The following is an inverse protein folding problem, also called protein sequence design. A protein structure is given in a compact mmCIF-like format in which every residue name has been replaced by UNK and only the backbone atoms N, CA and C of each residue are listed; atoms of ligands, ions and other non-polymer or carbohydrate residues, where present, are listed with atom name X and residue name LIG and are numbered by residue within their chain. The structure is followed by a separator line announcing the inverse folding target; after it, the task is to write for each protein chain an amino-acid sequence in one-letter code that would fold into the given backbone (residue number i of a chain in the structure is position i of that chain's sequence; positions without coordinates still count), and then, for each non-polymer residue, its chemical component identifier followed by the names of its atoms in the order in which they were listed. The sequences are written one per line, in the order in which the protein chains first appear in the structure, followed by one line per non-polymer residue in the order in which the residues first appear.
data_IF_053451876438
#
_entry.id   IF_053451876438
#
_cell.length_a   1.000
_cell.length_b   1.000
_cell.length_c   1.000
_cell.angle_alpha   90.00
_cell.angle_beta   90.00
_cell.angle_gamma   90.00
#
_symmetry.space_group_name_H-M   'P 1'
#
loop_
_entity.id
_entity.type
_entity.pdbx_description
1 polymer ?
#
# COMPACT_ATOMS: atom_id res chain seq x y z
N UNK A 1 1.42 3.81 -23.70
CA UNK A 1 0.50 4.96 -22.35
C UNK A 1 -0.47 4.52 -22.40
N UNK A 2 -1.60 4.48 -23.23
CA UNK A 2 -3.14 4.72 -22.78
C UNK A 2 -3.98 3.41 -22.47
N UNK A 3 -3.06 1.95 -22.61
CA UNK A 3 -3.44 1.12 -22.21
C UNK A 3 -4.04 0.59 -20.48
N UNK A 4 -2.55 0.81 -19.97
CA UNK A 4 -2.86 1.00 -18.70
C UNK A 4 -3.74 1.37 -17.88
N UNK A 5 -4.09 3.03 -18.16
CA UNK A 5 -5.07 3.72 -17.81
C UNK A 5 -6.42 3.01 -17.86
N UNK A 6 -6.48 2.21 -19.05
CA UNK A 6 -8.27 1.52 -19.97
C UNK A 6 -8.72 0.44 -18.78
N UNK A 7 -7.31 -0.13 -18.22
CA UNK A 7 -7.53 -1.65 -17.32
C UNK A 7 -7.82 -1.26 -15.98
N UNK A 8 -7.65 -0.31 -15.11
CA UNK A 8 -7.53 0.40 -13.95
C UNK A 8 -8.87 1.07 -13.93
N UNK A 9 -9.19 1.97 -14.96
CA UNK A 9 -11.08 2.15 -15.06
C UNK A 9 -11.87 0.68 -14.96
N UNK A 10 -11.59 -0.02 -15.82
CA UNK A 10 -12.67 -1.05 -15.69
C UNK A 10 -12.55 -2.31 -15.01
N UNK A 11 -11.33 -1.67 -13.85
CA UNK A 11 -11.65 -2.24 -12.32
C UNK A 11 -12.26 -1.75 -11.14
N UNK A 12 -12.65 -0.33 -11.24
CA UNK A 12 -12.83 0.13 -10.44
C UNK A 12 -14.35 0.86 -10.78
N UNK A 13 -15.09 1.05 -11.74
CA UNK A 13 -15.83 1.52 -12.26
C UNK A 13 -16.55 2.61 -12.48
N UNK A 14 -16.89 3.22 -13.25
CA UNK A 14 -16.92 4.74 -13.62
C UNK A 14 -18.16 5.46 -12.68
N UNK A 15 -17.79 5.72 -11.29
CA UNK A 15 -18.65 5.82 -10.39
C UNK A 15 -18.15 7.05 -9.77
N UNK A 16 -18.52 8.45 -10.11
CA UNK A 16 -18.35 9.96 -8.98
C UNK A 16 -17.60 10.23 -8.53
N UNK A 17 -16.94 11.34 -9.47
CA UNK A 17 -16.04 12.69 -8.71
C UNK A 17 -17.57 13.51 -8.38
N UNK A 18 -17.76 13.56 -7.01
CA UNK A 18 -18.15 14.67 -6.53
C UNK A 18 -18.06 14.78 -5.21
N UNK A 19 -17.77 16.46 -4.95
CA UNK A 19 -17.16 17.41 -4.07
C UNK A 19 -17.51 17.03 -2.81
N UNK A 20 -16.49 17.43 -1.73
CA UNK A 20 -16.50 17.07 0.09
C UNK A 20 -15.67 18.45 -0.02
N UNK A 21 -16.27 19.25 0.73
CA UNK A 21 -15.25 20.09 1.47
C UNK A 21 -15.58 19.87 2.74
N UNK A 22 -14.43 20.14 3.24
CA UNK A 22 -13.78 20.68 4.60
C UNK A 22 -13.34 19.47 5.27
N UNK A 23 -12.31 19.26 5.59
CA UNK A 23 -11.25 18.49 6.90
C UNK A 23 -10.81 19.07 7.30
N UNK A 24 -10.44 19.38 8.35
CA UNK A 24 -9.07 19.83 9.27
C UNK A 24 -7.99 18.90 9.13
N UNK A 25 -6.85 19.29 8.77
CA UNK A 25 -5.69 18.45 8.55
C UNK A 25 -5.44 18.19 10.25
N UNK A 26 -5.25 16.76 11.00
CA UNK A 26 -4.85 16.63 11.54
C UNK A 26 -3.19 16.17 11.40
N UNK A 27 -1.97 16.71 11.85
CA UNK A 27 -0.87 16.20 11.44
C UNK A 27 -0.72 14.23 12.00
N UNK A 28 0.02 13.85 11.23
CA UNK A 28 0.52 12.56 11.48
C UNK A 28 1.45 12.48 12.55
N UNK A 29 0.81 11.65 13.34
CA UNK A 29 1.54 11.30 14.68
C UNK A 29 2.62 10.48 14.44
N UNK A 30 3.84 10.73 14.89
CA UNK A 30 4.99 10.36 15.05
C UNK A 30 4.83 8.32 15.15
N UNK A 31 5.07 7.58 13.78
CA UNK A 31 5.23 6.04 14.36
C UNK A 31 6.00 5.46 15.08
N UNK A 32 5.99 4.86 15.89
CA UNK A 32 6.69 3.98 16.86
C UNK A 32 7.19 2.74 15.61
N UNK A 33 8.31 2.64 15.30
CA UNK A 33 9.18 1.59 14.82
C UNK A 33 8.29 0.11 15.86
N UNK A 34 7.72 -0.49 14.79
CA UNK A 34 7.49 -1.77 15.44
C UNK A 34 7.88 -3.07 15.66
N UNK A 35 8.61 -3.34 16.44
CA UNK A 35 9.95 -4.70 16.49
C UNK A 35 8.72 -5.68 15.88
N UNK A 36 9.54 -7.05 15.93
CA UNK A 36 9.09 -8.26 15.10
C UNK A 36 8.10 -8.80 15.86
N UNK A 37 6.76 -8.55 16.24
CA UNK A 37 5.85 -9.36 17.02
C UNK A 37 4.79 -9.88 15.59
N UNK A 38 4.16 -11.32 16.27
CA UNK A 38 3.26 -11.88 15.17
C UNK A 38 2.16 -11.28 15.09
N UNK A 39 1.40 -10.89 13.88
CA UNK A 39 0.67 -9.93 13.14
C UNK A 39 -0.74 -10.80 13.10
N UNK A 40 -0.79 -11.76 14.03
CA UNK A 40 -1.86 -12.49 14.59
C UNK A 40 -2.82 -11.64 15.24
N UNK A 41 -3.49 -10.78 15.24
CA UNK A 41 -4.29 -10.21 15.84
C UNK A 41 -4.60 -8.87 15.57
N UNK A 42 -3.85 -7.93 14.59
CA UNK A 42 -3.86 -6.67 14.96
C UNK A 42 -4.40 -6.17 13.86
N UNK A 43 -5.57 -4.87 14.17
CA UNK A 43 -6.26 -3.78 13.14
C UNK A 43 -5.29 -3.01 13.29
N UNK A 44 -5.11 -3.08 11.26
CA UNK A 44 -4.32 -2.65 10.94
C UNK A 44 -4.80 -1.32 10.75
N UNK A 45 -4.58 0.17 10.96
CA UNK A 45 -5.66 1.27 11.27
C UNK A 45 -5.62 1.57 9.32
N UNK A 46 -7.10 2.05 9.42
CA UNK A 46 -7.02 2.97 7.96
C UNK A 46 -6.01 3.92 8.35
N UNK A 47 -5.45 4.12 6.49
CA UNK A 47 -4.53 5.81 6.37
C UNK A 47 -3.15 4.74 6.00
N UNK A 48 -2.28 5.60 6.09
CA UNK A 48 -0.96 5.18 5.58
C UNK A 48 -0.16 4.61 6.93
N UNK A 49 0.59 3.58 6.35
CA UNK A 49 1.57 2.99 7.66
C UNK A 49 2.87 2.89 6.83
N UNK A 50 3.44 3.24 7.44
CA UNK A 50 5.13 3.16 7.05
C UNK A 50 5.79 1.76 7.40
N UNK A 51 6.43 1.11 6.69
CA UNK A 51 7.41 0.04 7.20
C UNK A 51 8.60 0.23 6.24
N UNK A 52 9.81 -0.39 6.93
CA UNK A 52 10.94 -0.58 6.42
C UNK A 52 11.16 -1.78 5.56
N UNK A 53 11.70 -1.34 4.23
CA UNK A 53 11.54 -1.89 3.15
C UNK A 53 13.55 -2.98 2.96
N UNK A 54 13.12 -4.01 3.00
CA UNK A 54 14.48 -4.66 3.02
C UNK A 54 14.78 -5.26 1.70
N UNK A 55 13.86 -4.64 0.89
CA UNK A 55 14.34 -4.86 -0.57
C UNK A 55 14.07 -6.33 -1.58
N UNK A 56 13.42 -7.12 -0.78
CA UNK A 56 13.07 -8.11 -0.92
C UNK A 56 11.30 -9.00 -0.76
N UNK A 57 11.30 -9.88 -1.08
CA UNK A 57 9.76 -10.50 -0.83
C UNK A 57 9.30 -10.97 0.37
N UNK A 58 10.50 -11.33 1.62
CA UNK A 58 10.25 -11.52 2.93
C UNK A 58 9.40 -10.44 3.71
N UNK A 59 9.42 -9.04 2.99
CA UNK A 59 8.34 -8.52 3.91
C UNK A 59 7.02 -8.21 3.83
N UNK A 60 6.85 -8.98 2.66
CA UNK A 60 5.41 -9.20 2.30
C UNK A 60 4.81 -10.39 3.16
N UNK A 61 5.71 -11.01 4.15
CA UNK A 61 5.16 -12.16 4.75
C UNK A 61 4.16 -11.64 5.94
N UNK A 62 4.54 -10.18 7.01
CA UNK A 62 4.10 -9.54 7.65
C UNK A 62 2.50 -9.40 7.62
N UNK A 63 2.31 -8.90 6.20
CA UNK A 63 1.56 -8.99 5.62
C UNK A 63 0.34 -10.24 5.17
N UNK A 64 1.26 -11.26 4.90
CA UNK A 64 0.08 -12.31 4.21
C UNK A 64 -1.24 -12.49 4.94
N UNK A 65 -1.42 -12.49 6.60
CA UNK A 65 -2.43 -12.88 6.92
C UNK A 65 -3.44 -11.77 7.01
N UNK A 66 -3.12 -10.19 6.74
CA UNK A 66 -3.82 -9.02 6.32
C UNK A 66 -4.51 -9.20 4.76
N UNK A 67 -3.52 -9.74 4.21
CA UNK A 67 -3.37 -9.63 2.73
C UNK A 67 -4.74 -11.06 2.31
N UNK A 68 -4.59 -11.58 3.39
CA UNK A 68 -5.78 -13.07 2.95
C UNK A 68 -6.67 -12.49 3.22
N UNK A 69 -6.86 -11.69 4.80
CA UNK A 69 -8.35 -11.58 4.92
C UNK A 69 -8.70 -10.62 4.43
N UNK A 70 -8.34 -9.88 3.44
CA UNK A 70 -8.88 -8.78 2.72
C UNK A 70 -9.28 -9.23 1.30
N UNK A 71 -8.69 -10.38 0.65
CA UNK A 71 -8.70 -11.26 -0.96
C UNK A 71 -10.19 -12.03 -0.35
N UNK A 72 -9.95 -12.73 0.67
CA UNK A 72 -12.00 -13.40 1.00
C UNK A 72 -12.81 -12.85 1.14
N UNK A 73 -12.38 -11.46 1.98
CA UNK A 73 -13.16 -10.43 2.17
C UNK A 73 -13.96 -10.02 0.69
N UNK A 74 -13.23 -10.39 -0.46
CA UNK A 74 -13.33 -9.89 -1.96
C UNK A 74 -13.12 -8.20 -2.31
N UNK A 75 -12.37 -8.14 -1.45
CA UNK A 75 -11.85 -6.63 -1.38
C UNK A 75 -10.53 -6.73 -2.29
N UNK A 76 -9.72 -5.71 -2.73
CA UNK A 76 -8.70 -6.00 -3.33
C UNK A 76 -6.91 -5.98 -2.91
N UNK A 77 -6.66 -6.03 -3.21
CA UNK A 77 -5.36 -6.27 -2.75
C UNK A 77 -4.12 -5.63 -3.87
N UNK A 78 -3.60 -4.15 -3.83
CA UNK A 78 -2.96 -4.32 -5.06
C UNK A 78 -1.18 -3.63 -4.71
N UNK A 79 -0.38 -4.07 -5.04
CA UNK A 79 1.30 -4.30 -4.98
C UNK A 79 1.23 -2.94 -6.09
N UNK A 80 1.84 -1.80 -5.62
CA UNK A 80 2.15 -0.84 -6.43
C UNK A 80 3.98 -0.52 -7.14
N UNK A 81 4.34 -1.57 -7.56
CA UNK A 81 5.90 -1.28 -8.39
C UNK A 81 6.91 -1.79 -7.28
N UNK A 82 6.41 -3.10 -6.94
CA UNK A 82 7.20 -3.99 -6.09
C UNK A 82 8.45 -3.75 -6.74
N UNK A 83 9.84 -3.47 -5.81
CA UNK A 83 11.24 -3.99 -6.81
C UNK A 83 11.91 -5.44 -6.64
N UNK A 84 11.04 -5.68 -6.78
CA UNK A 84 11.09 -7.63 -6.77
C UNK A 84 10.29 -8.50 -7.53
N UNK A 85 10.62 -9.80 -7.75
CA UNK A 85 9.37 -10.39 -8.72
C UNK A 85 8.40 -10.80 -7.39
N UNK A 86 7.34 -10.94 -7.57
CA UNK A 86 6.37 -11.09 -5.99
C UNK A 86 6.50 -12.73 -6.67
N UNK A 87 6.46 -13.66 -5.14
CA UNK A 87 6.10 -14.88 -5.31
C UNK A 87 4.91 -15.44 -4.81
N UNK A 88 4.46 -15.21 -6.53
CA UNK A 88 2.28 -15.81 -6.63
C UNK A 88 2.08 -17.05 -5.96
N UNK A 89 3.02 -18.26 -6.50
CA UNK A 89 2.94 -19.50 -5.71
C UNK A 89 2.83 -19.66 -3.99
N UNK A 90 3.83 -18.54 -3.50
CA UNK A 90 3.50 -18.38 -2.10
C UNK A 90 2.68 -17.50 -1.78
N UNK A 91 2.26 -16.64 -2.10
CA UNK A 91 0.83 -15.99 -1.90
C UNK A 91 -0.37 -17.08 -1.90
N UNK A 92 -0.90 -17.72 -2.91
CA UNK A 92 -1.58 -18.71 -3.11
C UNK A 92 -1.28 -19.94 -2.02
N UNK A 93 -0.05 -20.22 -2.10
CA UNK A 93 0.23 -21.78 -0.14
C UNK A 93 -0.72 -20.85 0.81
N UNK A 94 -0.07 -19.47 1.42
CA UNK A 94 -0.79 -18.99 2.11
C UNK A 94 -2.29 -18.36 2.64
N UNK A 95 -2.87 -18.67 1.22
CA UNK A 95 -4.59 -18.63 1.31
C UNK A 95 -4.71 -16.99 0.33
N UNK A 96 -4.06 -16.25 0.12
CA UNK A 96 -4.62 -14.86 -0.71
C UNK A 96 -5.32 -15.54 -1.87
N UNK A 97 -6.56 -15.21 -2.24
CA UNK A 97 -7.14 -15.24 -3.41
C UNK A 97 -6.84 -14.37 -4.85
N UNK A 98 -5.99 -14.94 -5.18
CA UNK A 98 -5.37 -14.32 -6.77
C UNK A 98 -6.40 -13.90 -7.65
N UNK A 99 -7.71 -13.77 -7.49
CA UNK A 99 -8.68 -13.22 -8.82
C UNK A 99 -8.82 -12.06 -8.03
N UNK A 100 -8.21 -11.59 -7.00
CA UNK A 100 -8.40 -10.41 -5.98
C UNK A 100 -6.91 -9.19 -5.79
N UNK A 101 -6.07 -9.95 -6.41
CA UNK A 101 -4.73 -9.26 -5.99
C UNK A 101 -4.20 -9.01 -7.73
N UNK A 102 -3.46 -7.53 -7.45
CA UNK A 102 -2.79 -7.57 -8.66
C UNK A 102 -1.80 -6.33 -8.50
N UNK A 103 -0.64 -6.96 -9.23
CA UNK A 103 0.75 -5.90 -9.42
C UNK A 103 0.53 -4.41 -10.26
N UNK A 104 0.74 -3.49 -9.99
CA UNK A 104 0.69 -2.54 -10.93
C UNK A 104 2.37 -2.15 -11.24
N UNK A 105 2.36 -2.31 -12.27
CA UNK A 105 3.99 -1.63 -12.83
C UNK A 105 4.28 -0.62 -13.28
N UNK A 106 4.49 0.75 -12.56
CA UNK A 106 4.87 1.81 -12.38
C UNK A 106 6.22 2.54 -12.44
N UNK A 107 6.78 3.32 -13.66
CA UNK A 107 7.96 3.49 -13.56
C UNK A 107 8.40 5.02 -12.99
N UNK A 108 8.00 5.48 -13.48
CA UNK A 108 7.50 6.84 -12.63
C UNK A 108 7.63 7.02 -11.74
N UNK A 109 7.72 8.28 -10.53
CA UNK A 109 7.55 8.12 -9.25
C UNK A 109 5.79 8.66 -9.08
N UNK A 110 5.63 9.53 -10.13
CA UNK A 110 4.12 10.26 -10.37
C UNK A 110 3.12 9.24 -10.92
N UNK A 111 3.72 8.27 -11.84
CA UNK A 111 3.08 7.27 -11.93
C UNK A 111 2.64 6.17 -10.80
N UNK A 112 3.60 5.76 -10.02
CA UNK A 112 3.41 5.34 -8.66
C UNK A 112 2.54 5.91 -8.16
N UNK A 113 2.41 7.19 -7.64
CA UNK A 113 1.69 7.95 -6.79
C UNK A 113 0.45 8.12 -7.41
N UNK A 114 0.23 8.22 -8.56
CA UNK A 114 -1.56 8.26 -8.53
C UNK A 114 -1.90 6.70 -9.04
N UNK A 115 -1.09 5.40 -9.57
CA UNK A 115 -2.10 4.45 -9.29
C UNK A 115 -2.16 4.28 -7.71
N UNK A 116 -1.64 4.52 -6.54
CA UNK A 116 -1.85 4.22 -5.24
C UNK A 116 -3.00 5.19 -4.96
N UNK A 117 -2.98 6.11 -4.98
CA UNK A 117 -4.25 7.23 -4.69
C UNK A 117 -5.32 6.64 -5.82
N UNK A 118 -5.45 6.19 -6.75
CA UNK A 118 -6.34 5.96 -7.32
C UNK A 118 -7.05 4.32 -6.97
N UNK A 119 -6.15 3.69 -6.91
CA UNK A 119 -6.40 2.12 -5.36
C UNK A 119 -6.68 2.67 -4.26
N UNK A 120 -6.09 3.58 -3.69
CA UNK A 120 -7.02 4.15 -2.32
C UNK A 120 -8.33 4.36 -2.16
N UNK A 121 -8.71 5.08 -3.53
CA UNK A 121 -9.97 6.03 -3.18
C UNK A 121 -11.05 5.00 -3.84
N UNK A 122 -10.48 3.62 -4.44
CA UNK A 122 -11.50 2.95 -5.38
C UNK A 122 -12.77 2.57 -4.29
N UNK A 123 -12.46 2.72 -2.85
CA UNK A 123 -13.42 2.01 -2.27
C UNK A 123 -13.67 0.55 -1.95
N UNK A 124 -12.79 -0.14 -3.47
CA UNK A 124 -12.95 -1.89 -3.41
C UNK A 124 -11.88 -2.43 -3.13
N UNK A 125 -10.72 -1.27 -2.60
CA UNK A 125 -10.06 -2.14 -2.13
C UNK A 125 -9.41 -2.39 -0.66
N UNK A 126 -9.01 -3.49 0.07
CA UNK A 126 -8.81 -3.30 1.44
C UNK A 126 -7.34 -3.18 1.90
N UNK A 127 -6.14 -3.29 0.71
CA UNK A 127 -4.83 -2.68 0.81
C UNK A 127 -4.58 -2.42 -0.20
N UNK A 128 -3.40 -1.43 -0.24
CA UNK A 128 -2.65 -0.91 -0.86
C UNK A 128 -0.60 -1.05 -0.25
N UNK A 129 -0.29 -1.38 -1.36
CA UNK A 129 1.34 -1.87 -0.73
C UNK A 129 2.02 -1.33 -2.25
N UNK A 130 3.14 -0.28 -1.71
CA UNK A 130 3.46 0.73 -2.51
C UNK A 130 5.28 0.70 -2.19
N UNK A 131 6.09 0.62 -3.10
CA UNK A 131 7.71 0.70 -3.05
C UNK A 131 8.03 2.66 -3.91
N UNK A 132 7.54 3.50 -3.43
CA UNK A 132 8.05 4.33 -4.13
C UNK A 132 9.28 4.72 -3.62
N UNK A 133 10.27 5.59 -4.33
CA UNK A 133 11.42 6.55 -3.54
C UNK A 133 10.94 7.10 -2.58
N UNK A 134 11.86 8.32 -2.17
CA UNK A 134 11.57 8.88 -1.05
C UNK A 134 10.23 10.00 -1.14
N UNK A 135 9.26 9.38 -0.40
CA UNK A 135 8.33 10.66 -0.44
C UNK A 135 8.18 12.16 0.35
N UNK A 136 7.78 13.10 -0.24
CA UNK A 136 7.53 14.53 0.34
C UNK A 136 6.36 14.41 1.17
N UNK A 137 6.43 15.32 2.25
CA UNK A 137 4.87 15.60 3.28
C UNK A 137 3.95 15.64 2.55
N UNK A 138 3.93 16.01 1.66
CA UNK A 138 2.88 16.81 0.91
C UNK A 138 2.03 15.18 0.17
N UNK A 139 3.07 14.59 -0.28
CA UNK A 139 2.62 13.35 -1.09
C UNK A 139 2.44 12.67 0.09
N UNK A 140 3.07 12.38 0.96
CA UNK A 140 2.44 11.29 2.21
C UNK A 140 1.24 11.83 2.72
N UNK A 141 0.74 13.25 2.51
CA UNK A 141 -0.78 13.96 3.13
C UNK A 141 -1.83 13.61 2.62
N UNK A 142 -1.69 13.60 1.17
CA UNK A 142 -2.31 13.10 0.11
C UNK A 142 -2.41 11.59 -0.04
N UNK A 143 -1.53 10.86 0.34
CA UNK A 143 -1.99 9.21 0.19
C UNK A 143 -2.92 9.25 1.74
N UNK A 144 -2.53 9.72 2.60
CA UNK A 144 -3.23 9.85 3.48
C UNK A 144 -5.05 10.00 3.37
N UNK A 145 -5.21 11.45 3.12
CA UNK A 145 -6.50 11.32 2.35
C UNK A 145 -7.42 10.60 1.37
N UNK A 146 -6.24 9.93 0.92
CA UNK A 146 -7.29 9.01 0.00
C UNK A 146 -7.50 7.88 0.69
N UNK A 147 -6.37 6.98 1.32
CA UNK A 147 -6.67 6.14 2.02
C UNK A 147 -7.85 6.12 3.13
N UNK A 148 -8.01 7.20 4.26
CA UNK A 148 -9.14 7.64 4.57
C UNK A 148 -10.85 7.86 4.24
N UNK A 149 -10.78 8.71 2.55
CA UNK A 149 -11.61 8.59 1.88
C UNK A 149 -12.16 7.36 1.10
N UNK A 150 -11.21 6.23 0.71
CA UNK A 150 -11.59 5.10 0.49
C UNK A 150 -11.62 3.82 1.63
N UNK A 151 -11.55 4.62 2.73
CA UNK A 151 -11.40 3.31 3.85
C UNK A 151 -10.59 2.22 3.59
N UNK A 152 -9.31 2.50 3.16
CA UNK A 152 -8.07 1.18 2.22
C UNK A 152 -7.28 1.43 3.50
N UNK A 153 -6.39 0.06 4.08
CA UNK A 153 -4.95 0.47 4.43
C UNK A 153 -4.02 0.74 3.15
N UNK A 154 -2.83 1.48 3.50
CA UNK A 154 -2.05 2.14 2.55
C UNK A 154 -0.52 1.69 3.48
N UNK A 155 0.00 0.96 2.64
CA UNK A 155 1.35 0.32 3.89
C UNK A 155 2.76 0.79 2.47
N UNK A 156 3.07 1.86 3.06
CA UNK A 156 4.20 2.35 2.10
C UNK A 156 5.83 1.90 2.70
N UNK A 157 6.25 1.27 1.95
CA UNK A 157 7.94 0.70 2.21
C UNK A 157 8.90 1.50 1.52
N UNK A 158 9.29 2.08 2.61
CA UNK A 158 10.47 2.75 2.63
C UNK A 158 11.81 2.36 2.60
N UNK A 159 12.74 2.36 1.79
CA UNK A 159 14.24 1.71 1.72
C UNK A 159 15.06 2.57 2.90
N UNK A 160 15.00 3.72 2.77
CA UNK A 160 15.85 5.03 3.67
C UNK A 160 16.06 4.44 5.30
N UNK A 161 14.83 3.97 5.65
CA UNK A 161 14.53 3.20 7.11
C UNK A 161 15.71 2.56 6.87
N UNK A 162 16.12 1.51 6.22
CA UNK A 162 16.82 0.50 6.51
C UNK A 162 18.24 0.53 6.83
N UNK A 163 19.14 1.78 6.18
CA UNK A 163 20.29 2.37 6.07
C UNK A 163 20.34 3.43 7.47
N UNK A 164 19.09 3.99 7.42
CA UNK A 164 19.64 4.19 9.32
C UNK A 164 19.51 3.43 10.15
N UNK A 165 19.02 2.27 10.40
CA UNK A 165 19.52 1.43 10.95
C UNK A 165 20.89 0.53 11.20
N UNK A 166 21.28 0.69 10.09
CA UNK A 166 22.97 0.13 10.08
C UNK A 166 23.69 0.67 10.08
N UNK A 167 23.34 2.25 10.33
CA UNK A 167 24.41 3.55 10.48
C UNK A 167 24.40 3.47 11.88
N UNK A 168 23.26 2.98 12.97
CA UNK A 168 23.06 2.91 14.32
C UNK A 168 23.45 1.96 15.05
N UNK A 169 23.64 0.80 13.92
CA UNK A 169 25.02 -0.31 14.75
C UNK A 169 26.19 -0.35 14.61
N UNK A 170 26.96 0.70 13.54
CA UNK A 170 28.12 0.86 13.71
C UNK A 170 28.86 1.94 14.19
N UNK A 171 28.05 2.01 14.90
CA UNK A 171 28.27 3.18 16.23
C UNK A 171 28.20 3.04 17.85
#
# INVERSE_FOLDING_TARGET
MFSFLTGLKNLFGTETLSQAHGATVTPIGQGKSAGHESVAGRHWPLGVTELASHGNSTELNALLPFMVKNTQLRKWVILVAPPYAVPTARLLQAGVNLSRYLVVNARSVEGKLWATEQALRSHNCGAVLVWPEALSVDRLNRLQWAAEEGETACFYFNSTASELTHLKQVA
#
